data_IF_907912061483
#
_entry.id   IF_907912061483
#
_cell.length_a   1.000
_cell.length_b   1.000
_cell.length_c   1.000
_cell.angle_alpha   90.00
_cell.angle_beta   90.00
_cell.angle_gamma   90.00
#
_symmetry.space_group_name_H-M   'P 1'
#
loop_
_entity.id
_entity.type
_entity.pdbx_description
1 polymer ?
#
# COMPACT_ATOMS: atom_id res chain seq x y z
N UNK A 1 11.15 -47.04 10.15
CA UNK A 1 12.03 -45.67 9.52
C UNK A 1 11.24 -44.48 9.07
N UNK A 2 11.15 -44.05 9.98
CA UNK A 2 9.79 -42.65 10.19
C UNK A 2 10.40 -41.33 9.54
N UNK A 3 9.68 -41.05 8.54
CA UNK A 3 9.60 -39.67 7.47
C UNK A 3 10.33 -38.42 8.22
N UNK A 4 10.56 -38.28 9.77
CA UNK A 4 10.89 -36.96 10.72
C UNK A 4 12.94 -37.20 10.16
N UNK A 5 13.09 -38.53 10.37
CA UNK A 5 14.32 -38.63 10.00
C UNK A 5 15.07 -37.65 8.48
N UNK A 6 14.00 -38.11 7.70
CA UNK A 6 14.90 -36.98 6.21
C UNK A 6 15.00 -35.93 6.61
N UNK A 7 13.61 -35.26 7.03
CA UNK A 7 13.39 -33.73 6.47
C UNK A 7 15.00 -33.12 8.02
N UNK A 8 14.86 -33.46 8.75
CA UNK A 8 15.85 -32.72 9.60
C UNK A 8 17.73 -33.25 8.72
N UNK A 9 18.17 -34.59 7.77
CA UNK A 9 18.61 -34.79 7.50
C UNK A 9 19.15 -33.73 6.33
N UNK A 10 17.73 -33.25 5.36
CA UNK A 10 17.64 -32.28 4.19
C UNK A 10 18.04 -31.12 4.78
N UNK A 11 17.54 -30.54 5.81
CA UNK A 11 17.49 -29.31 6.53
C UNK A 11 19.19 -28.48 6.67
N UNK A 12 20.09 -30.15 7.53
CA UNK A 12 21.51 -29.74 7.55
C UNK A 12 22.13 -29.91 6.32
N UNK A 13 21.69 -30.27 5.12
CA UNK A 13 22.82 -30.38 3.61
C UNK A 13 22.17 -29.57 2.69
N UNK A 14 21.32 -28.68 3.12
CA UNK A 14 21.05 -27.23 2.19
C UNK A 14 21.59 -26.46 3.52
N UNK A 15 22.42 -25.47 3.13
CA UNK A 15 23.53 -24.47 3.85
C UNK A 15 22.44 -23.34 4.58
N UNK A 16 21.06 -23.76 5.61
CA UNK A 16 20.58 -22.88 6.55
C UNK A 16 21.21 -22.17 7.47
N UNK A 17 22.28 -21.80 7.31
CA UNK A 17 23.13 -21.34 8.64
C UNK A 17 22.36 -20.44 9.83
N UNK A 18 21.14 -20.44 9.44
CA UNK A 18 20.16 -19.80 10.93
C UNK A 18 18.85 -20.64 10.54
N UNK A 19 18.41 -21.59 10.62
CA UNK A 19 17.26 -22.25 10.98
C UNK A 19 16.62 -21.84 12.47
N UNK A 20 15.64 -20.59 12.84
CA UNK A 20 15.59 -20.29 13.91
C UNK A 20 14.70 -21.91 14.73
N UNK A 21 15.07 -22.53 15.69
CA UNK A 21 14.22 -23.45 16.17
C UNK A 21 13.13 -23.33 16.16
N UNK A 22 11.78 -23.91 15.75
CA UNK A 22 10.87 -24.23 16.31
C UNK A 22 10.80 -25.04 17.34
N UNK A 23 10.52 -24.97 18.08
CA UNK A 23 10.34 -25.92 19.24
C UNK A 23 8.95 -26.77 19.33
N UNK A 24 8.90 -27.71 17.95
CA UNK A 24 7.58 -29.00 18.20
C UNK A 24 7.73 -29.72 19.55
N UNK A 25 7.77 -29.27 20.85
CA UNK A 25 6.97 -29.98 21.72
C UNK A 25 5.61 -30.67 21.51
N UNK A 26 5.79 -32.14 21.00
CA UNK A 26 4.66 -32.72 21.51
C UNK A 26 4.36 -32.86 22.97
N UNK A 27 3.08 -31.51 23.29
CA UNK A 27 2.10 -31.95 24.36
C UNK A 27 0.67 -32.03 23.92
N UNK A 28 0.55 -32.86 24.58
CA UNK A 28 -1.18 -33.33 24.20
C UNK A 28 -1.60 -31.81 24.98
N UNK A 29 -2.97 -31.50 23.94
CA UNK A 29 -3.74 -30.94 24.89
C UNK A 29 -4.62 -31.10 25.71
N UNK A 30 -5.30 -31.17 26.47
CA UNK A 30 -6.39 -31.72 27.52
C UNK A 30 -7.12 -29.97 26.98
N UNK A 31 -8.29 -30.52 25.96
CA UNK A 31 -9.32 -29.62 26.20
C UNK A 31 -10.06 -28.96 27.15
N UNK A 32 -10.22 -28.08 27.59
CA UNK A 32 -10.90 -27.46 28.81
C UNK A 32 -11.57 -26.10 27.69
N UNK A 33 -12.74 -27.32 28.11
CA UNK A 33 -14.18 -26.79 27.66
C UNK A 33 -14.59 -26.02 28.96
N UNK A 34 -14.87 -24.52 28.72
CA UNK A 34 -15.82 -23.49 28.90
C UNK A 34 -15.44 -22.72 28.72
N UNK A 35 -16.36 -22.20 27.70
CA UNK A 35 -16.76 -20.72 26.91
C UNK A 35 -17.54 -19.96 27.97
N UNK A 36 -16.69 -19.24 29.47
CA UNK A 36 -17.62 -18.44 29.97
C UNK A 36 -15.79 -18.18 30.88
N UNK A 37 -15.96 -16.56 30.78
CA UNK A 37 -14.78 -15.95 31.77
C UNK A 37 -13.45 -16.11 31.41
N UNK A 38 -13.15 -14.94 30.05
CA UNK A 38 -11.81 -15.02 30.03
C UNK A 38 -11.70 -13.50 30.78
N UNK A 39 -11.52 -13.36 31.71
CA UNK A 39 -10.35 -12.02 32.40
C UNK A 39 -8.97 -12.62 32.79
N UNK A 40 -8.74 -11.73 32.16
CA UNK A 40 -6.93 -11.47 31.57
C UNK A 40 -6.51 -11.51 32.97
N UNK A 41 -5.88 -12.88 33.61
CA UNK A 41 -4.83 -13.32 34.52
C UNK A 41 -3.66 -13.08 34.48
N UNK A 42 -2.58 -11.89 34.07
CA UNK A 42 -1.51 -11.27 34.10
C UNK A 42 -0.53 -12.00 36.06
N UNK A 43 -0.22 -12.56 35.62
CA UNK A 43 1.35 -13.01 36.01
C UNK A 43 1.80 -14.58 36.06
N UNK A 44 3.15 -14.67 35.65
CA UNK A 44 3.97 -16.00 35.85
C UNK A 44 4.81 -15.91 34.94
N UNK A 45 5.65 -14.59 34.28
CA UNK A 45 6.76 -14.85 34.15
C UNK A 45 7.93 -13.83 35.13
N UNK A 46 8.06 -14.05 35.55
CA UNK A 46 8.83 -13.07 36.62
C UNK A 46 10.62 -14.15 37.14
N UNK A 47 11.36 -14.19 36.57
CA UNK A 47 12.90 -14.08 37.18
C UNK A 47 13.81 -13.68 36.36
N UNK A 48 14.20 -12.19 36.94
CA UNK A 48 15.45 -11.89 36.07
C UNK A 48 15.61 -10.63 35.26
N UNK A 49 14.42 -9.81 35.87
CA UNK A 49 14.94 -8.00 35.85
C UNK A 49 14.73 -7.62 36.97
N UNK A 50 15.95 -6.65 37.58
CA UNK A 50 15.93 -6.02 38.51
C UNK A 50 14.79 -4.42 38.94
N UNK A 51 14.33 -4.58 39.72
CA UNK A 51 13.20 -3.55 40.42
C UNK A 51 13.72 -2.14 39.98
N UNK A 52 12.70 -1.87 38.60
CA UNK A 52 12.65 -0.54 38.76
C UNK A 52 10.83 0.10 38.96
N UNK A 53 11.24 0.71 40.22
CA UNK A 53 10.16 1.34 40.66
C UNK A 53 8.67 2.40 39.68
N UNK A 54 8.11 1.05 39.20
CA UNK A 54 6.87 2.56 38.38
C UNK A 54 6.22 3.10 38.86
N UNK A 55 6.67 4.41 39.27
CA UNK A 55 5.44 5.76 38.94
C UNK A 55 5.03 5.79 37.73
N UNK A 56 3.67 5.51 37.93
CA UNK A 56 2.76 6.13 36.58
C UNK A 56 2.86 7.44 36.43
N UNK A 57 3.76 7.82 35.89
CA UNK A 57 4.14 8.79 34.53
C UNK A 57 3.70 8.78 33.38
N UNK A 58 2.49 9.79 33.16
CA UNK A 58 1.81 9.77 32.23
C UNK A 58 2.82 9.60 31.16
N UNK A 59 2.32 8.24 30.02
CA UNK A 59 3.04 7.84 28.64
C UNK A 59 3.11 8.31 28.15
N UNK A 60 4.07 9.86 28.34
CA UNK A 60 4.67 10.48 27.10
C UNK A 60 5.41 10.15 26.24
N UNK A 61 5.60 10.79 24.68
CA UNK A 61 6.45 10.23 24.12
C UNK A 61 7.82 10.82 23.72
N UNK A 62 8.45 9.42 24.15
CA UNK A 62 9.86 9.91 24.35
C UNK A 62 10.51 10.99 23.45
N UNK A 63 12.09 11.08 23.36
CA UNK A 63 12.55 11.79 22.66
C UNK A 63 12.92 11.29 21.55
N UNK A 64 13.73 9.96 22.00
CA UNK A 64 13.68 9.04 20.37
C UNK A 64 12.29 8.76 18.90
N UNK A 65 11.14 8.34 20.08
CA UNK A 65 10.11 8.70 19.19
C UNK A 65 9.76 9.77 18.41
N UNK A 66 10.02 10.64 18.97
CA UNK A 66 9.62 12.26 18.55
C UNK A 66 10.80 12.37 17.61
N UNK A 67 12.35 11.78 17.50
CA UNK A 67 13.36 12.07 16.44
C UNK A 67 13.16 11.02 15.58
N UNK A 68 12.56 10.09 15.63
CA UNK A 68 12.30 8.66 14.29
C UNK A 68 10.88 9.48 13.84
N UNK A 69 9.91 9.95 14.54
CA UNK A 69 9.27 10.57 13.69
C UNK A 69 9.06 11.42 12.96
N UNK A 70 10.14 12.49 13.32
CA UNK A 70 10.73 13.50 12.41
C UNK A 70 11.07 13.44 10.67
N UNK A 71 12.14 12.22 11.56
CA UNK A 71 12.69 11.44 10.07
C UNK A 71 12.07 11.33 9.01
N UNK A 72 11.08 10.08 9.79
CA UNK A 72 9.77 9.54 8.62
C UNK A 72 9.14 10.61 8.11
N UNK A 73 8.79 11.77 8.76
CA UNK A 73 7.85 13.16 8.16
C UNK A 73 8.96 13.42 7.02
N UNK A 74 10.39 13.43 6.97
CA UNK A 74 10.88 14.01 5.77
C UNK A 74 11.23 13.44 4.37
N UNK A 75 10.80 12.43 4.55
CA UNK A 75 10.73 11.38 3.31
C UNK A 75 9.48 10.22 2.91
N UNK A 76 8.54 10.40 3.96
CA UNK A 76 7.42 9.83 3.41
C UNK A 76 6.49 10.26 1.97
N UNK A 77 6.36 11.83 1.99
CA UNK A 77 6.18 12.30 0.86
C UNK A 77 6.57 11.75 -0.78
N UNK A 78 8.03 11.28 -0.62
CA UNK A 78 8.52 10.69 -1.66
C UNK A 78 8.43 9.30 -1.98
N UNK A 79 7.86 8.42 -0.71
CA UNK A 79 7.14 7.38 -0.92
C UNK A 79 5.89 7.08 -1.55
N UNK A 80 5.48 8.27 -2.05
CA UNK A 80 3.74 8.66 -3.03
C UNK A 80 4.13 8.88 -4.56
N UNK A 81 3.19 7.97 -5.38
CA UNK A 81 2.83 8.44 -6.54
C UNK A 81 1.99 9.09 -7.12
N UNK A 82 2.36 10.33 -7.67
CA UNK A 82 0.90 10.87 -8.70
C UNK A 82 1.19 9.83 -9.60
N UNK A 83 -0.18 9.92 -10.34
CA UNK A 83 -0.25 8.32 -11.59
C UNK A 83 -1.44 9.69 -12.26
N UNK A 84 -1.66 10.46 -12.38
CA UNK A 84 -2.24 11.49 -12.74
C UNK A 84 -2.41 12.81 -12.67
N UNK A 85 -2.14 14.12 -13.04
CA UNK A 85 -2.34 15.58 -12.62
C UNK A 85 -3.49 16.12 -13.57
N UNK A 86 -3.77 17.32 -12.69
CA UNK A 86 -4.52 18.65 -13.97
C UNK A 86 -4.17 19.97 -13.82
N UNK A 87 -3.36 20.33 -12.98
CA UNK A 87 -2.90 21.33 -12.12
C UNK A 87 -3.97 21.93 -11.10
N UNK A 88 -4.86 20.85 -10.84
CA UNK A 88 -5.88 21.71 -9.54
C UNK A 88 -5.08 22.11 -8.04
N UNK A 89 -4.24 20.64 -8.22
CA UNK A 89 -3.05 20.55 -6.89
C UNK A 89 -1.82 21.01 -7.03
N UNK A 90 -1.03 21.47 -5.78
CA UNK A 90 -1.50 21.50 -4.67
C UNK A 90 -2.64 22.66 -4.44
N UNK A 91 -3.66 22.80 -3.56
CA UNK A 91 -4.82 23.79 -3.07
C UNK A 91 -4.11 25.22 -2.59
N UNK A 92 -5.03 25.87 -2.50
CA UNK A 92 -4.45 27.24 -2.12
C UNK A 92 -4.78 27.11 -0.11
N UNK A 93 -4.32 27.74 0.30
CA UNK A 93 -4.05 28.50 1.76
C UNK A 93 -5.64 28.56 2.36
N UNK A 94 -6.35 28.89 1.40
CA UNK A 94 -7.70 29.47 1.79
C UNK A 94 -9.05 28.49 1.45
N UNK A 95 -8.82 27.31 0.48
CA UNK A 95 -9.50 26.22 0.19
C UNK A 95 -9.83 25.04 1.52
N UNK A 96 -10.11 25.46 2.35
CA UNK A 96 -10.72 24.88 3.65
C UNK A 96 -11.70 24.15 4.09
N UNK A 97 -12.67 23.99 3.00
CA UNK A 97 -13.90 23.17 2.73
C UNK A 97 -13.93 22.38 1.88
N UNK A 98 -13.83 21.09 2.34
CA UNK A 98 -14.33 19.98 1.72
C UNK A 98 -14.71 18.84 1.62
N UNK A 99 -14.94 18.16 0.62
CA UNK A 99 -16.08 16.84 0.53
C UNK A 99 -15.67 15.83 0.53
N UNK A 100 -15.57 14.90 1.79
CA UNK A 100 -14.30 13.70 1.67
C UNK A 100 -15.43 12.50 2.01
N UNK A 101 -14.99 11.51 0.83
CA UNK A 101 -15.61 10.78 0.78
C UNK A 101 -14.91 9.10 0.33
N UNK A 102 -15.33 7.91 0.70
CA UNK A 102 -14.54 7.20 0.43
C UNK A 102 -14.26 6.20 1.74
N UNK A 103 -14.25 4.92 2.10
CA UNK A 103 -13.88 4.27 3.20
C UNK A 103 -12.59 4.67 4.12
N UNK A 104 -11.06 4.79 3.42
CA UNK A 104 -10.18 5.20 3.97
C UNK A 104 -9.94 6.54 4.88
N UNK A 105 -11.41 7.21 4.69
CA UNK A 105 -11.14 8.80 5.33
C UNK A 105 -11.40 8.11 6.95
N UNK A 106 -12.38 7.31 7.20
CA UNK A 106 -12.34 6.92 8.76
C UNK A 106 -11.67 5.74 8.96
N UNK A 107 -11.45 4.90 7.76
CA UNK A 107 -10.52 3.32 8.34
C UNK A 107 -9.19 3.47 7.31
N UNK A 108 -8.74 4.57 7.25
CA UNK A 108 -7.02 4.60 6.87
C UNK A 108 -5.90 3.42 7.58
N UNK A 109 -5.74 3.01 6.04
CA UNK A 109 -4.62 1.62 6.54
C UNK A 109 -3.55 2.49 6.66
N UNK A 110 -2.76 1.97 7.49
CA UNK A 110 -0.97 2.34 8.42
C UNK A 110 -0.21 1.12 7.82
N UNK A 111 -0.34 0.21 7.22
CA UNK A 111 0.04 -0.98 6.88
C UNK A 111 -0.33 -2.57 6.63
N UNK A 112 0.20 -3.44 6.58
CA UNK A 112 -0.44 -4.30 6.43
C UNK A 112 -0.75 -5.12 7.42
N UNK A 113 -1.30 -6.58 7.46
CA UNK A 113 -1.57 -7.61 8.90
C UNK A 113 -0.26 -8.74 8.70
N UNK A 114 -0.14 -9.15 9.75
CA UNK A 114 0.63 -9.98 10.22
C UNK A 114 2.05 -9.87 11.05
N UNK A 115 3.11 -10.52 10.32
CA UNK A 115 4.69 -10.23 11.31
C UNK A 115 4.92 -8.50 10.88
N UNK A 116 4.58 -8.12 9.99
CA UNK A 116 5.18 -6.68 9.64
C UNK A 116 4.11 -5.76 10.00
N UNK A 117 2.99 -6.16 10.96
CA UNK A 117 2.41 -4.82 11.55
C UNK A 117 3.14 -4.20 12.83
N UNK A 118 2.97 -2.77 12.99
CA UNK A 118 3.71 -1.99 13.62
C UNK A 118 2.65 -1.14 14.80
N UNK A 119 2.84 -1.59 15.96
CA UNK A 119 2.07 -0.96 17.15
C UNK A 119 2.54 0.67 17.10
N UNK A 120 1.50 1.79 17.40
CA UNK A 120 1.99 2.75 17.16
C UNK A 120 1.35 3.61 18.19
N UNK A 121 1.66 4.24 19.23
CA UNK A 121 1.22 5.22 20.45
C UNK A 121 -0.68 5.55 19.78
N UNK A 122 -0.19 6.49 18.78
CA UNK A 122 -1.68 7.03 17.70
C UNK A 122 -1.47 6.88 16.82
N UNK A 123 -2.77 6.79 15.79
CA UNK A 123 -2.72 7.38 14.48
C UNK A 123 -4.21 7.85 14.20
N UNK A 124 -3.44 8.87 13.32
CA UNK A 124 -4.55 9.66 13.07
C UNK A 124 -5.52 9.19 11.65
N UNK A 125 -6.63 9.23 11.57
CA UNK A 125 -7.14 9.43 10.44
C UNK A 125 -7.25 10.17 9.57
N UNK A 126 -7.03 10.23 8.35
CA UNK A 126 -7.18 11.39 7.39
C UNK A 126 -8.62 11.78 7.57
N UNK A 127 -9.66 11.78 7.97
CA UNK A 127 -10.87 12.75 8.60
C UNK A 127 -10.06 13.47 9.65
N UNK A 128 -9.21 12.88 10.57
CA UNK A 128 -8.62 14.03 11.94
C UNK A 128 -7.70 14.85 11.60
N UNK A 129 -6.23 14.10 10.61
CA UNK A 129 -5.77 14.98 10.31
C UNK A 129 -6.33 16.08 9.14
N UNK A 130 -6.98 15.68 8.75
CA UNK A 130 -7.72 17.25 8.06
C UNK A 130 -8.53 18.27 9.15
N UNK A 131 -8.79 17.69 9.58
CA UNK A 131 -9.30 18.59 10.91
C UNK A 131 -8.71 19.39 11.55
N UNK A 132 -7.32 18.65 12.41
CA UNK A 132 -6.30 19.33 12.94
C UNK A 132 -5.58 20.82 11.71
N UNK A 133 -5.59 20.14 10.64
CA UNK A 133 -5.15 21.02 9.47
C UNK A 133 -6.40 22.13 9.31
N UNK A 134 -7.33 22.33 9.85
CA UNK A 134 -8.37 23.36 9.95
C UNK A 134 -9.28 23.41 8.58
N UNK A 135 -9.65 22.06 7.92
CA UNK A 135 -10.82 22.00 6.88
C UNK A 135 -11.68 21.22 8.14
N UNK A 136 -12.69 22.25 7.03
CA UNK A 136 -13.99 21.69 7.43
C UNK A 136 -14.80 20.59 6.44
N UNK A 137 -14.83 19.55 7.11
CA UNK A 137 -15.55 18.05 6.30
C UNK A 137 -17.23 18.67 5.80
N UNK A 138 -17.27 18.58 4.80
CA UNK A 138 -18.50 18.69 4.72
C UNK A 138 -19.80 17.09 4.48
N UNK A 139 -19.14 16.38 4.91
CA UNK A 139 -19.43 14.68 4.43
C UNK A 139 -19.92 13.82 5.53
N UNK A 140 -19.63 14.56 6.81
CA UNK A 140 -20.16 13.73 8.17
C UNK A 140 -21.17 12.90 7.76
N UNK A 141 -22.29 13.34 7.10
CA UNK A 141 -23.61 12.75 7.37
C UNK A 141 -23.67 11.09 6.53
N UNK A 142 -22.64 11.27 5.30
CA UNK A 142 -22.28 10.05 4.53
C UNK A 142 -21.21 9.46 5.19
N UNK A 143 -20.19 10.13 6.05
CA UNK A 143 -19.16 9.25 6.60
C UNK A 143 -19.88 8.31 7.70
N UNK A 144 -20.78 8.88 8.31
CA UNK A 144 -21.13 7.97 9.47
C UNK A 144 -22.68 7.20 8.70
N UNK A 145 -23.01 7.19 7.93
CA UNK A 145 -23.86 6.45 6.86
C UNK A 145 -23.40 4.99 6.43
N UNK A 146 -21.76 5.81 6.09
CA UNK A 146 -20.79 4.61 5.87
C UNK A 146 -20.44 3.60 6.64
N UNK A 147 -20.42 3.95 7.60
CA UNK A 147 -20.06 3.66 9.01
C UNK A 147 -20.67 2.60 8.91
N UNK A 148 -21.83 2.49 9.40
CA UNK A 148 -23.09 1.66 9.23
C UNK A 148 -23.13 1.01 8.45
N UNK A 149 -23.14 1.31 7.54
CA UNK A 149 -23.22 0.05 6.24
C UNK A 149 -21.80 -0.36 6.42
N UNK A 150 -20.83 -0.12 6.61
CA UNK A 150 -19.46 -1.47 6.61
C UNK A 150 -19.63 -2.31 8.20
N UNK A 151 -20.20 -1.32 8.92
CA UNK A 151 -20.34 -2.17 10.77
C UNK A 151 -21.29 -3.41 10.24
N UNK A 152 -22.22 -3.02 9.40
CA UNK A 152 -23.20 -4.50 8.85
C UNK A 152 -22.73 -5.38 8.67
N UNK A 153 -21.72 -5.17 7.19
CA UNK A 153 -21.18 -5.85 6.61
C UNK A 153 -20.35 -7.13 7.08
N UNK A 154 -19.40 -6.17 8.30
CA UNK A 154 -18.34 -6.54 9.29
C UNK A 154 -18.96 -7.87 9.90
N UNK A 155 -19.89 -6.63 10.42
CA UNK A 155 -20.75 -8.68 11.56
C UNK A 155 -21.04 -9.00 10.81
N UNK A 156 -21.52 -9.38 9.71
CA UNK A 156 -22.18 -10.69 9.13
C UNK A 156 -20.93 -11.34 8.53
N UNK A 157 -19.96 -10.81 7.71
CA UNK A 157 -18.42 -11.59 7.49
C UNK A 157 -17.93 -12.28 8.63
N UNK A 158 -17.56 -11.54 9.65
CA UNK A 158 -17.47 -12.22 11.30
C UNK A 158 -17.87 -13.24 11.70
N UNK A 159 -19.55 -13.14 11.79
CA UNK A 159 -20.23 -14.13 11.96
C UNK A 159 -20.47 -15.14 10.82
N UNK A 160 -20.25 -15.42 9.69
CA UNK A 160 -19.54 -16.16 8.65
C UNK A 160 -18.61 -17.03 8.91
N UNK A 161 -17.53 -16.41 9.37
CA UNK A 161 -15.93 -17.05 9.79
C UNK A 161 -16.18 -17.82 11.20
N UNK A 162 -16.92 -17.46 11.85
CA UNK A 162 -17.13 -17.85 13.25
C UNK A 162 -18.33 -19.49 12.80
N UNK A 163 -19.28 -18.96 12.02
CA UNK A 163 -20.13 -20.67 11.49
C UNK A 163 -19.12 -21.16 10.71
N UNK A 164 -17.87 -21.07 9.95
CA UNK A 164 -17.32 -21.78 9.38
C UNK A 164 -15.99 -22.41 10.27
N UNK A 165 -15.69 -22.32 11.91
CA UNK A 165 -14.68 -22.64 12.63
C UNK A 165 -14.46 -23.98 12.79
N UNK A 166 -13.75 -24.30 12.49
CA UNK A 166 -13.48 -25.92 11.96
C UNK A 166 -12.49 -26.25 13.63
N UNK A 167 -13.73 -27.35 14.70
CA UNK A 167 -13.09 -27.42 16.13
C UNK A 167 -12.24 -28.27 16.15
N UNK A 168 -12.14 -29.12 14.57
CA UNK A 168 -11.58 -30.40 14.93
C UNK A 168 -9.95 -30.30 14.41
N UNK A 169 -9.76 -29.07 13.93
CA UNK A 169 -8.98 -28.67 13.29
C UNK A 169 -8.01 -26.79 13.48
N UNK A 170 -8.32 -26.58 14.63
CA UNK A 170 -8.90 -25.03 15.67
C UNK A 170 -7.06 -24.78 15.29
N UNK A 171 -6.47 -25.04 14.66
CA UNK A 171 -4.91 -24.69 14.76
C UNK A 171 -5.01 -24.20 13.22
N UNK A 172 -5.12 -24.97 12.23
CA UNK A 172 -4.92 -24.79 10.91
C UNK A 172 -6.19 -23.53 10.61
N UNK A 173 -7.56 -23.55 11.34
CA UNK A 173 -8.28 -22.84 10.96
C UNK A 173 -7.52 -21.59 11.02
N UNK A 174 -6.94 -20.77 12.42
CA UNK A 174 -6.61 -20.04 12.95
C UNK A 174 -5.17 -19.38 12.32
N UNK A 175 -4.68 -20.04 11.91
CA UNK A 175 -3.34 -19.90 10.50
C UNK A 175 -3.91 -19.55 9.36
N UNK A 176 -5.22 -20.17 8.77
CA UNK A 176 -5.51 -19.96 7.55
C UNK A 176 -6.58 -18.50 7.51
N UNK A 177 -6.49 -17.98 8.90
CA UNK A 177 -7.76 -16.75 8.68
C UNK A 177 -7.15 -15.61 9.99
N UNK A 178 -6.28 -15.32 10.32
CA UNK A 178 -5.22 -14.38 10.81
C UNK A 178 -4.97 -13.10 10.75
N UNK A 179 -5.02 -13.10 9.16
CA UNK A 179 -4.83 -11.92 8.22
C UNK A 179 -6.12 -11.67 7.62
N UNK A 180 -7.32 -12.53 7.45
CA UNK A 180 -7.98 -12.08 6.57
C UNK A 180 -8.63 -11.32 6.06
N UNK A 181 -9.23 -10.50 5.67
CA UNK A 181 -9.80 -8.87 5.60
C UNK A 181 -10.63 -9.37 4.86
N UNK A 182 -12.28 -8.50 5.08
CA UNK A 182 -13.41 -8.49 4.39
C UNK A 182 -13.39 -7.46 3.41
N UNK A 183 -13.61 -8.39 1.95
CA UNK A 183 -13.90 -7.27 0.83
C UNK A 183 -14.89 -6.29 1.02
N UNK A 184 -14.33 -5.17 0.50
CA UNK A 184 -15.38 -4.21 0.31
C UNK A 184 -16.96 -3.74 0.30
N UNK A 185 -17.27 -3.53 1.03
CA UNK A 185 -19.26 -3.61 0.93
C UNK A 185 -19.74 -2.88 0.01
N UNK A 186 -20.75 -3.37 -0.78
CA UNK A 186 -21.59 -2.44 -1.56
C UNK A 186 -22.56 -1.05 -0.50
N UNK A 187 -22.22 -0.27 -0.43
CA UNK A 187 -22.90 0.95 0.36
C UNK A 187 -23.41 2.03 -0.69
N UNK A 188 -24.12 1.61 -1.20
CA UNK A 188 -24.96 2.82 -2.01
C UNK A 188 -25.72 3.99 -1.55
N UNK A 189 -24.66 4.97 -0.91
CA UNK A 189 -25.12 6.32 -0.08
C UNK A 189 -25.24 7.39 -1.42
N UNK A 190 -26.50 8.57 -0.94
CA UNK A 190 -26.47 9.87 -1.87
C UNK A 190 -25.20 10.84 -1.79
N UNK A 191 -24.61 10.65 -2.64
CA UNK A 191 -23.28 11.69 -2.72
C UNK A 191 -23.56 13.00 -3.17
N UNK A 192 -22.80 14.22 -3.06
CA UNK A 192 -23.15 15.19 -3.45
C UNK A 192 -22.54 14.88 -5.17
N UNK A 193 -23.18 16.02 -6.27
CA UNK A 193 -22.82 16.29 -7.82
C UNK A 193 -22.52 16.58 -8.10
N UNK A 194 -21.73 17.89 -7.54
CA UNK A 194 -21.21 18.83 -7.88
C UNK A 194 -20.61 19.73 -6.35
N UNK A 195 -19.57 20.82 -6.41
CA UNK A 195 -18.76 21.24 -5.34
C UNK A 195 -17.68 21.40 -5.74
N UNK A 196 -16.96 22.44 -5.23
CA UNK A 196 -15.70 23.10 -5.46
C UNK A 196 -14.42 21.90 -5.27
N UNK A 197 -14.65 21.01 -4.03
CA UNK A 197 -13.66 19.94 -3.90
C UNK A 197 -13.92 18.96 -3.31
N UNK A 198 -13.62 17.72 -4.39
CA UNK A 198 -13.58 16.59 -2.88
C UNK A 198 -12.33 15.67 -3.33
N UNK A 199 -12.38 15.14 -2.28
CA UNK A 199 -11.26 13.85 -2.59
C UNK A 199 -11.82 12.54 -1.88
N UNK A 200 -11.57 11.88 -2.97
CA UNK A 200 -12.47 10.11 -2.30
C UNK A 200 -11.01 9.07 -2.15
N UNK A 201 -11.17 8.94 -1.09
CA UNK A 201 -9.70 7.82 -0.13
C UNK A 201 -10.14 6.48 -0.55
N UNK A 202 -9.78 5.80 -1.29
CA UNK A 202 -9.83 4.30 -1.28
C UNK A 202 -9.02 3.36 -0.91
N UNK A 203 -9.90 2.80 0.38
CA UNK A 203 -8.34 1.83 0.93
C UNK A 203 -8.53 0.36 1.04
N UNK A 204 -7.18 -0.13 0.70
CA UNK A 204 -7.47 -1.24 0.61
C UNK A 204 -6.35 -1.99 1.66
N UNK A 205 -6.65 -3.24 2.18
CA UNK A 205 -5.16 -3.96 3.08
C UNK A 205 -5.04 -5.55 2.92
N UNK A 206 -4.35 -5.54 3.24
CA UNK A 206 -4.05 -7.21 2.97
C UNK A 206 -2.78 -7.60 4.04
N UNK A 207 -2.44 -8.79 4.12
CA UNK A 207 -1.81 -9.46 5.15
C UNK A 207 -0.75 -10.76 5.08
N UNK A 208 -0.27 -11.10 5.36
CA UNK A 208 0.47 -12.20 5.79
C UNK A 208 -0.52 -13.91 5.80
N UNK A 209 -0.03 -14.62 4.68
CA UNK A 209 -0.47 -15.93 4.86
C UNK A 209 -1.89 -15.79 4.21
N UNK A 210 -2.86 -14.65 3.41
CA UNK A 210 -3.75 -14.41 3.00
C UNK A 210 -3.04 -13.88 1.40
N UNK A 211 -3.23 -14.33 0.11
CA UNK A 211 -3.39 -13.65 -0.97
C UNK A 211 -5.06 -12.56 -1.15
N UNK A 212 -4.24 -11.30 -2.00
CA UNK A 212 -5.58 -11.01 -2.37
C UNK A 212 -6.58 -11.93 -3.60
N UNK A 213 -7.95 -11.59 -3.39
CA UNK A 213 -8.85 -11.84 -4.32
C UNK A 213 -9.22 -11.27 -5.16
N UNK A 214 -9.26 -11.82 -6.43
CA UNK A 214 -9.68 -10.92 -8.06
C UNK A 214 -11.35 -10.94 -8.01
N UNK A 215 -11.77 -9.91 -6.94
CA UNK A 215 -13.27 -9.93 -6.80
C UNK A 215 -13.19 -8.40 -6.11
N UNK A 216 -14.58 -8.00 -6.40
CA UNK A 216 -15.29 -6.74 -6.26
C UNK A 216 -15.33 -6.44 -4.98
N UNK A 217 -14.83 -4.94 -4.26
CA UNK A 217 -14.27 -4.29 -2.95
C UNK A 217 -12.91 -5.16 -2.41
N UNK A 218 -11.75 -5.97 -3.32
CA UNK A 218 -10.45 -6.08 -3.18
C UNK A 218 -9.43 -5.58 -4.63
N UNK A 219 -9.39 -6.39 -5.68
CA UNK A 219 -8.47 -5.75 -6.49
C UNK A 219 -9.48 -4.89 -7.55
N UNK A 220 -10.57 -5.49 -7.40
CA UNK A 220 -11.56 -4.57 -8.32
C UNK A 220 -12.82 -3.35 -7.41
N UNK A 221 -13.05 -2.72 -7.81
CA UNK A 221 -13.49 -1.75 -7.55
C UNK A 221 -15.05 -2.27 -7.12
N UNK A 222 -15.67 -1.96 -5.85
CA UNK A 222 -17.24 -2.21 -6.22
C UNK A 222 -18.19 -1.12 -6.95
N UNK A 223 -19.28 -1.43 -7.04
CA UNK A 223 -20.04 -0.61 -8.03
C UNK A 223 -20.05 0.93 -7.59
N UNK A 224 -20.29 0.61 -6.00
CA UNK A 224 -20.95 2.23 -5.69
C UNK A 224 -19.41 2.53 -5.31
N UNK A 225 -18.36 2.23 -5.15
CA UNK A 225 -17.25 2.96 -5.33
C UNK A 225 -16.96 3.97 -7.02
N UNK A 226 -17.19 2.47 -7.88
CA UNK A 226 -16.74 3.26 -9.40
C UNK A 226 -17.92 4.23 -9.62
N UNK A 227 -19.19 3.90 -9.10
CA UNK A 227 -20.09 4.79 -9.18
C UNK A 227 -20.05 6.45 -8.97
N UNK A 228 -19.32 6.54 -7.11
CA UNK A 228 -18.99 7.56 -6.20
C UNK A 228 -18.28 8.13 -7.35
N UNK A 229 -16.56 7.55 -7.50
CA UNK A 229 -15.82 8.07 -8.15
C UNK A 229 -16.22 9.01 -9.28
N UNK A 230 -16.83 8.01 -10.29
CA UNK A 230 -16.92 8.89 -11.83
C UNK A 230 -17.98 10.15 -11.49
N UNK A 231 -19.06 10.03 -10.69
CA UNK A 231 -19.78 11.30 -10.18
C UNK A 231 -19.34 12.27 -9.64
N UNK A 232 -18.49 11.95 -8.59
CA UNK A 232 -17.38 13.36 -8.12
C UNK A 232 -16.45 13.65 -9.39
N UNK A 233 -15.72 12.93 -9.87
CA UNK A 233 -15.14 13.26 -10.90
C UNK A 233 -15.26 14.26 -11.87
N UNK A 234 -16.47 13.95 -12.48
CA UNK A 234 -17.33 14.73 -13.76
C UNK A 234 -18.56 16.20 -12.82
N UNK A 235 -18.12 15.98 -11.38
CA UNK A 235 -18.86 16.90 -11.44
C UNK A 235 -18.31 18.29 -10.26
N UNK A 236 -17.00 18.24 -10.08
CA UNK A 236 -16.29 18.87 -8.54
C UNK A 236 -15.26 19.70 -9.44
N UNK A 237 -15.25 20.85 -9.15
CA UNK A 237 -14.54 21.26 -9.96
C UNK A 237 -12.99 21.15 -9.69
N UNK A 238 -12.70 20.33 -8.46
CA UNK A 238 -11.27 19.98 -7.82
C UNK A 238 -11.89 18.44 -7.93
N UNK A 239 -11.27 17.14 -8.41
CA UNK A 239 -11.31 16.52 -7.22
C UNK A 239 -9.86 15.86 -7.84
N UNK A 240 -9.80 14.25 -6.27
CA UNK A 240 -8.61 13.85 -6.22
C UNK A 240 -9.35 12.17 -5.90
N UNK A 241 -8.93 11.38 -6.34
CA UNK A 241 -9.03 9.89 -6.24
C UNK A 241 -7.18 9.72 -5.51
N UNK A 242 -7.91 9.16 -4.12
CA UNK A 242 -6.36 9.10 -3.57
C UNK A 242 -6.57 7.52 -2.83
N UNK A 243 -5.03 6.72 -3.26
CA UNK A 243 -5.39 4.73 -3.41
C UNK A 243 -4.10 4.66 -1.85
N UNK A 244 -5.02 4.54 -1.20
CA UNK A 244 -4.31 4.45 0.53
C UNK A 244 -4.49 2.80 0.30
N UNK A 245 -3.82 2.09 -0.48
CA UNK A 245 -3.55 0.53 -1.05
C UNK A 245 -1.95 0.36 -0.97
N UNK A 246 -2.26 -1.32 -0.49
CA UNK A 246 -0.37 -1.73 -0.47
C UNK A 246 -0.23 -2.16 -1.88
N UNK A 247 -0.81 -2.41 -2.94
CA UNK A 247 -0.67 -2.97 -4.35
C UNK A 247 -1.87 -2.36 -5.57
N UNK A 248 -1.77 -2.91 -6.21
CA UNK A 248 -2.31 -2.11 -7.84
C UNK A 248 -4.08 -2.68 -7.63
N UNK A 249 -4.58 -1.64 -7.24
CA UNK A 249 -6.36 -2.40 -7.91
C UNK A 249 -6.57 -1.80 -9.10
N UNK A 250 -7.37 -2.28 -9.92
CA UNK A 250 -7.64 -2.31 -11.21
C UNK A 250 -8.51 -0.80 -11.71
N UNK A 251 -8.07 0.09 -12.20
CA UNK A 251 -8.49 1.53 -12.42
C UNK A 251 -9.15 1.49 -13.85
N UNK A 252 -9.58 0.48 -14.89
CA UNK A 252 -10.02 0.39 -16.04
C UNK A 252 -11.79 1.08 -15.75
N UNK A 253 -11.77 2.08 -17.24
CA UNK A 253 -13.26 2.99 -17.06
C UNK A 253 -13.40 4.08 -15.59
N UNK A 254 -11.69 4.66 -15.48
CA UNK A 254 -12.17 5.99 -15.01
C UNK A 254 -11.04 7.10 -15.43
N UNK A 255 -11.51 7.04 -16.76
CA UNK A 255 -10.36 7.72 -17.78
C UNK A 255 -10.96 9.53 -17.23
N UNK A 256 -11.92 9.70 -16.59
CA UNK A 256 -12.86 10.99 -16.18
C UNK A 256 -12.08 11.21 -14.58
N UNK A 257 -10.91 10.42 -14.55
CA UNK A 257 -10.29 10.81 -12.65
C UNK A 257 -9.21 11.28 -13.19
N UNK A 258 -9.13 12.77 -13.40
CA UNK A 258 -7.92 13.93 -13.92
C UNK A 258 -6.93 13.82 -13.12
N UNK A 259 -6.63 13.52 -11.38
CA UNK A 259 -5.50 13.44 -10.06
C UNK A 259 -5.87 11.91 -9.72
N UNK A 260 -5.17 11.69 -9.56
CA UNK A 260 -4.83 10.06 -9.01
C UNK A 260 -3.80 10.30 -8.31
N UNK A 261 -3.62 9.92 -7.10
CA UNK A 261 -2.66 9.74 -5.94
C UNK A 261 -2.67 8.35 -5.33
N UNK A 262 -1.51 7.83 -5.64
CA UNK A 262 -1.29 6.41 -4.67
C UNK A 262 -0.42 7.39 -3.16
N UNK A 263 -1.22 7.00 -2.33
CA UNK A 263 -0.64 7.51 -1.12
C UNK A 263 0.05 6.22 -0.36
N UNK A 264 -0.12 4.59 -0.76
CA UNK A 264 0.69 3.57 -0.44
C UNK A 264 -0.60 3.79 1.39
N UNK A 265 0.28 3.09 2.14
CA UNK A 265 0.66 2.76 3.69
C UNK A 265 1.70 3.03 4.13
N UNK A 266 1.99 4.29 4.97
CA UNK A 266 3.08 4.49 5.10
C UNK A 266 3.66 4.98 6.57
N UNK A 267 2.69 3.64 7.20
CA UNK A 267 2.75 3.79 8.63
C UNK A 267 1.79 4.53 9.59
N UNK A 268 2.60 5.23 11.00
CA UNK A 268 1.95 5.97 11.42
C UNK A 268 1.91 7.85 10.92
N UNK A 269 2.43 7.93 10.05
CA UNK A 269 2.16 9.49 9.52
C UNK A 269 1.22 9.71 8.22
N UNK A 270 0.77 8.29 8.19
CA UNK A 270 0.14 8.08 6.71
C UNK A 270 -1.12 9.64 6.36
N UNK A 271 -1.66 9.92 7.35
CA UNK A 271 -2.46 10.60 7.05
C UNK A 271 -1.96 12.28 7.15
N UNK A 272 -1.45 12.05 7.76
CA UNK A 272 -0.24 13.55 7.93
C UNK A 272 0.30 14.16 6.56
N UNK A 273 0.81 12.81 5.87
CA UNK A 273 1.63 12.85 4.87
C UNK A 273 0.13 13.49 3.37
N UNK A 274 -0.47 12.91 3.89
CA UNK A 274 -1.76 12.86 2.49
C UNK A 274 -2.04 14.49 2.94
N UNK A 275 -2.19 15.34 4.27
CA UNK A 275 -2.74 16.74 4.00
C UNK A 275 -1.51 17.39 3.68
N UNK A 276 -0.22 17.17 4.34
CA UNK A 276 0.92 17.72 3.43
C UNK A 276 1.07 18.03 2.26
N UNK A 277 0.69 16.89 1.30
CA UNK A 277 0.94 16.73 -0.02
C UNK A 277 0.10 17.63 -0.66
N UNK A 278 -1.29 17.27 -0.16
CA UNK A 278 -2.63 18.28 -0.56
C UNK A 278 -2.56 19.69 -0.77
N UNK A 279 -2.11 19.49 0.91
CA UNK A 279 -1.88 21.85 0.83
C UNK A 279 -0.64 22.22 0.34
N UNK A 280 0.40 20.80 -0.25
CA UNK A 280 1.77 21.91 -0.98
C UNK A 280 2.55 22.07 0.14
N UNK A 281 2.77 21.39 1.66
CA UNK A 281 3.83 21.73 2.19
C UNK A 281 4.91 20.69 1.56
N UNK A 282 4.14 19.92 1.28
CA UNK A 282 5.01 18.42 0.58
C UNK A 282 4.73 18.30 -0.95
N UNK A 283 5.64 17.86 -1.74
CA UNK A 283 5.36 17.37 -3.09
C UNK A 283 5.51 15.44 -3.61
N UNK A 284 4.69 15.23 -4.36
CA UNK A 284 4.75 13.59 -4.78
C UNK A 284 6.04 13.54 -5.46
N UNK A 285 7.16 12.33 -4.97
CA UNK A 285 8.11 12.19 -5.41
C UNK A 285 8.51 10.90 -6.05
N UNK A 286 7.82 9.70 -5.97
CA UNK A 286 7.41 8.46 -6.74
C UNK A 286 7.33 8.15 -7.36
N UNK A 287 8.27 6.87 -8.05
CA UNK A 287 7.47 6.66 -9.21
C UNK A 287 6.96 5.04 -8.84
N UNK A 288 6.13 4.56 -9.54
CA UNK A 288 5.68 3.00 -9.61
C UNK A 288 7.06 2.05 -9.50
N UNK A 289 7.21 1.31 -8.65
CA UNK A 289 7.69 0.07 -8.74
C UNK A 289 7.25 -1.88 -9.36
N UNK A 290 6.19 -1.39 -9.49
CA UNK A 290 5.20 -2.25 -10.57
C UNK A 290 3.95 -1.93 -11.40
N UNK A 291 4.30 -2.35 -11.98
CA UNK A 291 3.52 -2.16 -13.88
C UNK A 291 1.52 -2.10 -12.89
N UNK A 292 0.71 -1.07 -13.04
CA UNK A 292 -0.28 -1.23 -12.81
C UNK A 292 -1.63 -1.20 -14.03
N UNK A 293 -1.82 -2.13 -14.64
CA UNK A 293 -2.78 -2.08 -15.51
C UNK A 293 -4.74 -3.37 -15.28
N UNK A 294 -5.41 -3.41 -15.95
CA UNK A 294 -6.19 -4.50 -15.87
C UNK A 294 -6.11 -6.14 -14.98
N UNK A 295 -6.59 -6.15 -14.58
CA UNK A 295 -6.04 -7.58 -13.99
C UNK A 295 -5.67 -8.59 -14.57
N UNK A 296 -6.67 -9.07 -15.89
CA UNK A 296 -6.07 -9.56 -17.04
C UNK A 296 -5.44 -9.70 -18.43
N UNK A 297 -4.39 -8.87 -17.75
CA UNK A 297 -3.43 -7.78 -18.50
C UNK A 297 -2.35 -9.18 -17.83
N UNK A 298 -2.52 -9.38 -17.07
CA UNK A 298 -1.21 -10.27 -16.01
C UNK A 298 -0.90 -11.10 -16.61
N UNK A 299 -0.15 -11.29 -17.06
CA UNK A 299 1.37 -12.39 -17.30
C UNK A 299 1.38 -13.54 -16.46
N UNK A 300 0.94 -13.88 -15.41
CA UNK A 300 1.40 -14.80 -14.48
C UNK A 300 0.29 -15.57 -14.07
N UNK A 301 0.89 -17.10 -13.74
CA UNK A 301 0.12 -18.43 -13.60
C UNK A 301 0.22 -18.50 -11.48
N UNK A 302 -0.36 -17.50 -11.23
CA UNK A 302 -0.22 -17.90 -9.53
C UNK A 302 -1.59 -18.31 -8.96
N UNK A 303 -0.89 -19.04 -7.75
CA UNK A 303 -2.27 -19.77 -7.22
C UNK A 303 -2.85 -20.94 -6.74
N UNK A 304 -1.71 -21.65 -7.51
CA UNK A 304 -1.59 -23.14 -7.06
C UNK A 304 -1.19 -24.00 -5.41
N UNK A 305 -1.88 -24.03 -4.64
CA UNK A 305 -1.85 -24.30 -3.77
C UNK A 305 -0.11 -25.47 -3.31
N UNK A 306 -0.41 -26.29 -4.26
CA UNK A 306 0.55 -27.23 -3.85
C UNK A 306 2.13 -27.09 -4.95
N UNK A 307 1.95 -26.63 -5.95
CA UNK A 307 2.58 -26.23 -7.06
C UNK A 307 2.38 -25.65 -8.15
N UNK A 308 3.24 -24.36 -8.00
CA UNK A 308 2.99 -23.55 -9.15
C UNK A 308 4.35 -23.01 -10.28
N UNK A 309 3.72 -22.98 -11.56
CA UNK A 309 4.03 -23.27 -12.25
C UNK A 309 4.49 -21.76 -12.86
N UNK A 310 6.02 -21.41 -13.42
CA UNK A 310 6.24 -20.16 -13.85
C UNK A 310 6.39 -19.80 -14.97
N UNK A 311 4.99 -20.10 -15.82
CA UNK A 311 5.14 -20.21 -16.95
C UNK A 311 6.19 -19.29 -18.08
N UNK A 312 5.75 -17.74 -17.18
CA UNK A 312 6.09 -16.70 -17.54
C UNK A 312 7.81 -16.91 -17.72
N UNK A 313 8.69 -17.19 -16.87
CA UNK A 313 10.01 -17.60 -16.79
C UNK A 313 10.53 -15.91 -16.25
N UNK A 314 11.35 -15.22 -17.09
CA UNK A 314 11.96 -13.82 -16.83
C UNK A 314 11.19 -12.67 -17.35
N UNK A 315 9.57 -13.04 -17.92
CA UNK A 315 8.89 -12.10 -18.70
C UNK A 315 7.94 -11.68 -17.14
N UNK A 316 8.24 -11.19 -16.24
CA UNK A 316 7.77 -10.67 -14.86
C UNK A 316 7.28 -9.01 -15.10
N UNK A 317 6.48 -9.05 -14.78
CA UNK A 317 5.89 -7.25 -14.84
C UNK A 317 6.25 -6.50 -16.11
N UNK A 318 6.99 -5.72 -16.23
CA UNK A 318 7.34 -4.66 -17.25
C UNK A 318 8.26 -5.40 -17.87
N UNK A 319 9.26 -6.48 -18.18
CA UNK A 319 9.72 -7.32 -19.04
C UNK A 319 8.88 -7.87 -19.91
N UNK A 320 7.58 -8.19 -19.51
CA UNK A 320 6.66 -9.08 -20.28
C UNK A 320 5.55 -7.87 -21.21
N UNK A 321 5.26 -7.04 -20.25
CA UNK A 321 4.61 -5.63 -21.30
C UNK A 321 5.61 -4.94 -22.31
N UNK A 322 6.16 -4.56 -21.97
CA UNK A 322 6.94 -4.19 -22.83
C UNK A 322 7.99 -5.27 -24.43
N UNK A 323 7.80 -6.22 -24.26
CA UNK A 323 8.26 -7.19 -24.80
C UNK A 323 7.00 -8.11 -25.68
N UNK A 324 5.82 -7.89 -25.28
CA UNK A 324 4.63 -8.24 -25.58
C UNK A 324 4.15 -6.79 -26.66
N UNK A 325 4.67 -6.15 -26.37
CA UNK A 325 4.07 -4.91 -26.85
C UNK A 325 2.37 -4.62 -26.46
N UNK A 326 2.02 -4.65 -24.59
CA UNK A 326 1.02 -4.71 -24.25
C UNK A 326 0.63 -3.35 -23.61
N UNK A 327 -0.41 -2.37 -23.92
CA UNK A 327 -0.74 -1.27 -23.62
C UNK A 327 -1.24 -1.38 -21.93
N UNK A 328 -0.46 -0.87 -21.19
CA UNK A 328 -1.08 -0.73 -19.89
C UNK A 328 -1.74 0.72 -18.89
N UNK A 329 -2.16 0.92 -18.21
CA UNK A 329 -2.73 1.69 -17.52
C UNK A 329 -1.96 2.68 -17.12
N UNK A 330 -0.54 2.26 -16.30
CA UNK A 330 0.38 2.73 -15.95
C UNK A 330 1.52 2.34 -15.88
N UNK A 331 2.55 2.69 -16.74
CA UNK A 331 3.68 1.52 -16.44
C UNK A 331 4.99 1.59 -15.34
N UNK A 332 5.54 0.58 -15.21
CA UNK A 332 6.68 0.25 -14.26
C UNK A 332 7.43 2.02 -14.23
N UNK A 333 7.93 2.47 -13.36
CA UNK A 333 8.61 3.61 -13.58
C UNK A 333 7.91 4.81 -13.16
N UNK A 334 6.63 4.56 -13.57
CA UNK A 334 5.69 6.06 -13.90
C UNK A 334 5.00 6.89 -12.96
N UNK A 335 5.38 8.04 -12.58
CA UNK A 335 5.21 8.91 -11.45
C UNK A 335 5.43 10.32 -11.68
N UNK A 336 4.47 11.10 -11.45
CA UNK A 336 3.94 12.52 -11.72
C UNK A 336 4.85 13.31 -10.32
N UNK A 337 5.10 14.80 -10.73
CA UNK A 337 5.38 15.75 -9.58
C UNK A 337 4.57 16.78 -9.85
N UNK A 338 4.43 17.47 -8.56
CA UNK A 338 4.16 18.81 -8.56
C UNK A 338 4.18 20.19 -9.79
N UNK A 339 5.34 19.72 -9.81
CA UNK A 339 6.33 20.46 -10.97
C UNK A 339 6.72 19.83 -12.85
N UNK A 340 7.24 20.38 -13.78
CA UNK A 340 7.51 19.80 -14.72
C UNK A 340 9.45 19.67 -14.50
N UNK A 341 9.55 18.84 -15.08
CA UNK A 341 11.27 18.58 -15.46
C UNK A 341 11.72 18.47 -17.11
N UNK A 342 12.78 19.00 -17.36
CA UNK A 342 13.48 18.41 -19.07
C UNK A 342 14.54 17.55 -18.53
N UNK A 343 14.56 16.08 -18.68
CA UNK A 343 15.77 15.55 -19.10
C UNK A 343 16.88 15.43 -20.04
N UNK A 344 17.95 15.41 -20.47
CA UNK A 344 19.08 15.30 -21.30
C UNK A 344 19.77 14.83 -20.88
N UNK A 345 20.17 13.42 -22.08
CA UNK A 345 21.79 12.95 -22.16
C UNK A 345 22.70 13.84 -22.72
N UNK A 346 23.39 14.15 -21.47
CA UNK A 346 25.02 14.82 -22.42
C UNK A 346 26.13 13.56 -22.91
N UNK A 347 25.85 13.02 -22.53
CA UNK A 347 27.05 11.80 -23.21
C UNK A 347 26.97 10.55 -23.11
N UNK A 348 26.84 9.76 -23.06
CA UNK A 348 27.28 7.81 -23.00
C UNK A 348 28.49 7.36 -23.46
N UNK A 349 29.38 7.31 -22.40
CA UNK A 349 30.64 6.41 -22.71
C UNK A 349 30.99 4.62 -22.55
N UNK A 350 31.40 4.08 -23.37
CA UNK A 350 31.85 2.61 -23.45
C UNK A 350 33.15 2.39 -23.33
N UNK A 351 33.41 1.65 -21.75
CA UNK A 351 34.85 0.96 -21.52
C UNK A 351 34.62 -0.11 -21.50
N UNK A 352 35.19 -0.91 -22.07
CA UNK A 352 35.33 -2.24 -21.54
C UNK A 352 33.57 -2.70 -21.52
N UNK A 353 33.61 -4.07 -20.62
CA UNK A 353 31.74 -3.78 -19.82
C UNK A 353 31.73 -2.68 -19.43
N UNK A 354 32.29 -1.59 -19.18
CA UNK A 354 31.50 -0.34 -18.43
C UNK A 354 30.71 0.82 -19.28
N UNK A 355 29.68 0.31 -18.76
CA UNK A 355 28.73 1.65 -19.72
C UNK A 355 28.11 2.99 -18.72
N UNK A 356 29.05 4.44 -18.76
CA UNK A 356 28.74 5.76 -18.29
C UNK A 356 27.86 6.58 -19.00
N UNK A 357 27.32 6.89 -18.00
CA UNK A 357 25.54 7.91 -18.93
C UNK A 357 26.02 8.80 -18.23
N UNK A 358 26.06 9.65 -18.60
CA UNK A 358 26.22 11.29 -18.16
C UNK A 358 24.51 12.27 -18.58
N UNK A 359 24.00 12.08 -17.38
CA UNK A 359 22.35 13.04 -17.87
C UNK A 359 22.41 14.49 -17.09
N UNK A 360 21.47 14.93 -17.16
CA UNK A 360 20.99 16.03 -16.53
C UNK A 360 19.52 16.53 -16.60
N UNK A 361 19.17 16.87 -15.54
CA UNK A 361 17.58 16.91 -14.77
C UNK A 361 17.76 18.78 -14.84
N UNK A 362 16.48 19.52 -15.45
CA UNK A 362 16.20 20.78 -15.18
C UNK A 362 14.96 20.75 -14.81
N UNK A 363 14.52 21.64 -13.66
CA UNK A 363 13.18 21.70 -13.19
C UNK A 363 12.86 23.01 -13.82
N UNK A 364 11.88 22.94 -15.07
CA UNK A 364 10.96 23.71 -15.99
C UNK A 364 9.53 24.04 -15.49
N UNK A 365 8.97 23.94 -14.24
CA UNK A 365 7.50 23.76 -13.61
C UNK A 365 7.94 25.26 -12.57
N UNK A 366 6.69 25.36 -11.66
CA UNK A 366 6.76 26.32 -10.49
C UNK A 366 6.58 25.99 -9.23
N UNK A 367 6.66 24.83 -8.98
CA UNK A 367 7.18 23.93 -7.91
C UNK A 367 8.82 23.56 -7.70
N UNK A 368 8.75 23.40 -6.14
CA UNK A 368 9.83 22.73 -6.34
C UNK A 368 9.87 21.30 -6.36
N UNK A 369 11.03 20.19 -6.23
CA UNK A 369 10.74 18.79 -6.95
C UNK A 369 11.86 17.92 -6.86
N UNK A 370 11.86 16.55 -7.06
CA UNK A 370 13.03 15.85 -7.31
C UNK A 370 12.53 15.04 -8.81
N UNK A 371 12.97 14.90 -10.00
CA UNK A 371 13.22 13.41 -10.49
C UNK A 371 13.62 12.36 -10.45
N UNK A 372 13.31 11.20 -10.81
CA UNK A 372 14.27 9.98 -10.79
C UNK A 372 14.27 10.09 -12.40
N UNK A 373 15.57 9.96 -12.71
CA UNK A 373 16.37 8.98 -14.11
C UNK A 373 16.30 7.43 -13.75
N UNK A 374 16.01 6.79 -14.51
CA UNK A 374 16.00 5.76 -14.96
C UNK A 374 16.96 4.84 -16.07
N UNK A 375 17.45 4.12 -16.04
CA UNK A 375 18.42 3.89 -17.22
C UNK A 375 18.45 2.40 -17.96
N UNK A 376 17.24 2.24 -19.08
CA UNK A 376 17.04 0.82 -19.68
C UNK A 376 18.40 0.28 -20.51
N UNK A 377 18.70 -0.96 -20.51
CA UNK A 377 19.43 -1.81 -21.47
C UNK A 377 18.30 -2.34 -22.13
N UNK A 378 18.69 -2.61 -23.82
CA UNK A 378 18.03 -3.41 -24.46
C UNK A 378 19.48 -3.72 -25.23
N UNK A 379 19.30 -5.57 -25.68
CA UNK A 379 19.87 -6.24 -26.13
C UNK A 379 20.09 -6.33 -27.65
N UNK A 380 20.64 -6.27 -28.77
CA UNK A 380 20.10 -6.72 -30.26
C UNK A 380 19.69 -7.87 -30.03
N UNK A 381 18.60 -8.38 -30.91
CA UNK A 381 18.10 -9.58 -31.54
C UNK A 381 18.71 -10.17 -31.82
N UNK A 382 19.87 -10.45 -31.98
CA UNK A 382 21.04 -11.34 -32.51
C UNK A 382 22.02 -12.07 -30.95
N UNK A 383 20.92 -12.12 -30.09
CA UNK A 383 21.44 -13.16 -28.63
C UNK A 383 20.63 -14.53 -29.12
N UNK A 384 21.58 -15.29 -28.83
CA UNK A 384 21.57 -16.62 -28.58
C UNK A 384 20.44 -17.32 -28.17
N UNK A 385 19.77 -16.40 -27.21
CA UNK A 385 18.83 -16.24 -26.22
C UNK A 385 17.95 -15.46 -26.32
N UNK A 386 16.69 -15.94 -26.08
CA UNK A 386 15.71 -15.13 -26.03
C UNK A 386 15.70 -14.38 -24.44
N UNK A 387 15.33 -12.79 -24.67
CA UNK A 387 15.37 -11.59 -23.25
C UNK A 387 14.36 -11.15 -23.91
N UNK A 388 14.11 -10.24 -22.60
CA UNK A 388 13.72 -9.08 -22.12
C UNK A 388 13.71 -7.65 -22.86
N UNK A 389 12.92 -7.04 -23.23
CA UNK A 389 12.61 -6.44 -24.62
C UNK A 389 14.06 -5.03 -24.21
N UNK A 390 13.72 -4.86 -22.87
CA UNK A 390 14.58 -3.82 -21.68
C UNK A 390 14.59 -4.02 -20.34
N UNK A 391 15.62 -4.39 -19.71
CA UNK A 391 16.12 -4.42 -18.25
C UNK A 391 16.47 -3.23 -17.93
N UNK A 392 15.94 -2.68 -16.56
CA UNK A 392 16.16 -1.46 -15.36
C UNK A 392 17.73 -2.07 -15.23
N UNK A 393 18.50 -1.27 -15.34
CA UNK A 393 20.40 -1.42 -15.05
C UNK A 393 20.73 -0.51 -14.29
N UNK A 394 20.16 0.88 -14.14
CA UNK A 394 20.39 1.86 -13.05
C UNK A 394 19.21 3.02 -12.65
N UNK A 395 19.29 3.83 -11.63
CA UNK A 395 18.31 4.71 -11.52
C UNK A 395 18.97 5.96 -10.71
N UNK A 396 18.91 7.11 -10.62
CA UNK A 396 19.41 8.06 -9.58
C UNK A 396 18.01 9.18 -9.32
N UNK A 397 17.41 9.65 -8.18
CA UNK A 397 17.18 10.86 -7.86
C UNK A 397 18.01 11.75 -7.53
N UNK A 398 17.30 12.83 -8.61
CA UNK A 398 17.87 14.49 -8.07
C UNK A 398 17.36 14.89 -6.76
N UNK A 399 18.82 16.15 -6.34
CA UNK A 399 18.38 16.60 -5.26
C UNK A 399 17.25 17.22 -5.51
N UNK A 400 16.76 18.03 -4.29
CA UNK A 400 15.51 18.78 -4.92
C UNK A 400 16.24 20.20 -5.48
N UNK A 401 15.41 20.09 -6.27
CA UNK A 401 15.27 21.15 -7.47
C UNK A 401 14.20 22.11 -7.55
N UNK A 402 14.58 23.66 -7.15
CA UNK A 402 13.77 24.99 -7.32
C UNK A 402 13.49 24.77 -8.97
N UNK A 403 12.54 25.52 -9.30
CA UNK A 403 12.11 26.19 -10.44
C UNK A 403 12.96 26.79 -11.40
#
# INVERSE_FOLDING_TARGET
MKFSSILLVCAFNAFLAHAIPANVAENSIEIISDVENLEYNQNEIATDVAEAETTEAEDEINAYEIEHQNILDQHLSECTVLLRKNGDFPLSRKEKKIYLYGNGVRKTVKGGLGSGDIQTRTFDTIETAFKKEGFEILTNDYLDAYDECYEKAHKKYIDSIKAEFDYENAYAFVVNHFSVIMNEPECDLPVQKRGNLAIYVLSRNSGEGVDRTVEKGDVYLTETERKTIKTLARGFKKFMLVLNTGGPVDLSGLEEVKNILVLSQLGAHTSKTLVDLVTGEKYPSGKLATTWTKYEDYYANVGNLTDTDYVEGVYVGYRYFDTADVDVLFPFGHGLGYTDFKNSVKNVRISGDKVTVDASVTNVGKFKGKEVLELYLSKPSTSKFDEPYQILVNFAKSKELSP
#
